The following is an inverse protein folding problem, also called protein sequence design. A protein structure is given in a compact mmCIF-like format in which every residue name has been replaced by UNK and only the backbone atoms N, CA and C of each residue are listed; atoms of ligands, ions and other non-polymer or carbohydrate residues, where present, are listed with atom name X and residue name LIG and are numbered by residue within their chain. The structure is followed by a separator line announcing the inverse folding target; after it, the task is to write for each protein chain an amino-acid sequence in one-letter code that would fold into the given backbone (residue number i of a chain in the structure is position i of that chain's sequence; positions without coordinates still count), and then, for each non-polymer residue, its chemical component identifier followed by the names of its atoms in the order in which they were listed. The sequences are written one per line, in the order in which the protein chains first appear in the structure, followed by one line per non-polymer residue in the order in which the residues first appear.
data_IF_770077248076
#
_entry.id   IF_770077248076
#
_cell.length_a   1.000
_cell.length_b   1.000
_cell.length_c   1.000
_cell.angle_alpha   90.00
_cell.angle_beta   90.00
_cell.angle_gamma   90.00
#
_symmetry.space_group_name_H-M   'P 1'
#
loop_
_entity.id
_entity.type
_entity.pdbx_description
1 polymer ?
#
# COMPACT_ATOMS: atom_id res chain seq x y z
N UNK A 1 3.14 -39.31 32.50
CA UNK A 1 2.98 -38.28 32.85
C UNK A 1 1.97 -38.28 33.95
N UNK A 2 2.34 -38.21 35.20
CA UNK A 2 1.51 -38.87 36.14
C UNK A 2 0.73 -37.57 36.77
N UNK A 3 1.01 -36.08 36.76
CA UNK A 3 0.32 -35.29 36.99
C UNK A 3 -0.37 -33.95 35.92
N UNK A 4 -0.42 -34.71 34.97
CA UNK A 4 -1.49 -34.23 33.95
C UNK A 4 -2.33 -34.08 34.52
N UNK A 5 -2.86 -35.46 34.80
CA UNK A 5 -4.75 -35.63 35.22
C UNK A 5 -5.27 -34.75 36.40
N UNK A 6 -4.44 -34.40 37.65
CA UNK A 6 -4.01 -33.54 38.49
C UNK A 6 -4.18 -32.21 38.04
N UNK A 7 -3.61 -31.69 37.68
CA UNK A 7 -3.72 -30.54 36.66
C UNK A 7 -5.41 -29.97 36.36
N UNK A 8 -5.34 -31.00 35.40
CA UNK A 8 -7.08 -31.08 34.48
C UNK A 8 -7.91 -30.76 35.79
N UNK A 9 -8.11 -31.58 36.56
CA UNK A 9 -9.08 -31.62 37.46
C UNK A 9 -9.51 -30.27 38.19
N UNK A 10 -7.50 -29.57 38.81
CA UNK A 10 -7.74 -28.56 39.40
C UNK A 10 -8.22 -27.34 38.70
N UNK A 11 -8.02 -26.78 36.90
CA UNK A 11 -8.50 -26.37 36.54
C UNK A 11 -10.07 -26.10 36.09
N UNK A 12 -10.89 -27.73 35.92
CA UNK A 12 -11.90 -27.97 36.21
C UNK A 12 -13.00 -27.25 37.38
N UNK A 13 -12.17 -26.90 38.69
CA UNK A 13 -12.61 -26.89 39.93
C UNK A 13 -13.20 -25.21 40.02
N UNK A 14 -12.85 -24.13 39.27
CA UNK A 14 -13.29 -23.05 39.06
C UNK A 14 -12.99 -22.22 37.68
N UNK A 15 -14.07 -22.56 36.68
CA UNK A 15 -14.73 -22.63 35.52
C UNK A 15 -13.96 -21.07 34.95
N UNK A 16 -15.11 -20.24 35.75
CA UNK A 16 -15.05 -18.84 35.20
C UNK A 16 -13.86 -18.39 35.60
N UNK A 17 -13.13 -18.27 36.33
CA UNK A 17 -11.59 -18.09 36.92
C UNK A 17 -10.79 -18.51 35.91
N UNK A 18 -10.55 -19.60 35.31
CA UNK A 18 -9.84 -20.38 34.21
C UNK A 18 -10.32 -19.39 32.98
N UNK A 19 -11.26 -19.79 32.45
CA UNK A 19 -11.99 -19.05 31.28
C UNK A 19 -11.50 -17.35 31.33
N UNK A 20 -11.94 -16.72 32.23
CA UNK A 20 -11.04 -15.35 32.31
C UNK A 20 -10.31 -15.07 32.23
N UNK A 21 -9.47 -16.30 32.68
CA UNK A 21 -7.15 -15.85 32.68
C UNK A 21 -7.22 -16.65 31.18
N UNK A 22 -7.80 -17.43 30.40
CA UNK A 22 -7.60 -18.12 29.10
C UNK A 22 -8.08 -16.98 27.93
N UNK A 23 -9.18 -16.65 28.27
CA UNK A 23 -9.57 -15.26 27.55
C UNK A 23 -8.88 -13.74 27.43
N UNK A 24 -8.40 -13.75 28.96
CA UNK A 24 -7.23 -12.77 28.61
C UNK A 24 -6.25 -12.49 28.12
N UNK A 25 -5.38 -14.35 28.23
CA UNK A 25 -4.11 -14.43 27.67
C UNK A 25 -4.47 -14.00 26.07
N UNK A 26 -5.43 -14.82 25.62
CA UNK A 26 -5.91 -15.55 24.12
C UNK A 26 -6.13 -13.90 23.62
N UNK A 27 -6.48 -12.79 24.22
CA UNK A 27 -6.91 -11.57 23.84
C UNK A 27 -5.57 -10.68 23.73
N UNK A 28 -4.46 -10.67 24.67
CA UNK A 28 -3.22 -10.37 24.31
C UNK A 28 -2.70 -11.23 23.20
N UNK A 29 -2.29 -12.16 22.86
CA UNK A 29 -1.92 -12.98 21.73
C UNK A 29 -2.60 -12.75 20.38
N UNK A 30 -3.95 -12.21 20.73
CA UNK A 30 -4.72 -11.66 19.45
C UNK A 30 -3.89 -10.29 19.10
N UNK A 31 -4.14 -9.30 19.99
CA UNK A 31 -3.40 -7.85 20.00
C UNK A 31 -2.30 -7.89 18.99
N UNK A 32 -1.69 -8.57 19.77
CA UNK A 32 0.36 -8.85 19.59
C UNK A 32 0.00 -9.10 17.96
N UNK A 33 -0.71 -10.37 17.52
CA UNK A 33 -0.92 -10.42 16.29
C UNK A 33 -1.27 -9.72 15.44
N UNK A 34 -2.28 -9.11 15.51
CA UNK A 34 -2.73 -7.89 14.66
C UNK A 34 -1.94 -6.89 14.45
N UNK A 35 -0.85 -6.44 15.49
CA UNK A 35 -0.28 -5.36 15.46
C UNK A 35 1.49 -6.33 14.55
N UNK A 36 1.87 -6.97 14.97
CA UNK A 36 2.97 -7.68 13.71
C UNK A 36 2.39 -7.88 12.26
N UNK A 37 1.14 -8.36 12.19
CA UNK A 37 0.50 -8.54 11.13
C UNK A 37 0.30 -6.77 10.43
N UNK A 38 0.12 -6.37 11.13
CA UNK A 38 -0.08 -4.77 10.31
C UNK A 38 1.25 -4.06 10.20
N UNK A 39 2.40 -4.28 10.92
CA UNK A 39 3.69 -3.92 10.46
C UNK A 39 4.33 -4.17 9.47
N UNK A 40 4.25 -5.42 9.27
CA UNK A 40 4.86 -6.55 7.90
C UNK A 40 3.77 -6.08 6.92
N UNK A 41 2.20 -5.91 6.76
CA UNK A 41 1.92 -5.10 5.95
C UNK A 41 2.31 -3.94 5.30
N UNK A 42 2.49 -2.98 6.52
CA UNK A 42 2.63 -1.38 6.11
C UNK A 42 3.92 -1.85 5.66
N UNK A 43 5.16 -2.58 5.94
CA UNK A 43 6.44 -2.51 5.45
C UNK A 43 6.44 -3.25 3.89
N UNK A 44 5.48 -4.51 4.07
CA UNK A 44 5.04 -4.73 2.31
C UNK A 44 4.70 -3.52 1.65
N UNK A 45 3.93 -2.76 1.89
CA UNK A 45 3.28 -1.68 0.85
C UNK A 45 4.20 -0.42 1.04
N UNK A 46 5.48 -0.07 2.03
CA UNK A 46 6.16 0.81 2.02
C UNK A 46 7.09 0.61 1.22
N UNK A 47 7.29 -1.04 1.18
CA UNK A 47 8.69 -1.84 -0.23
C UNK A 47 7.84 -1.79 -1.52
N UNK A 48 7.11 -1.61 -1.87
CA UNK A 48 5.95 -1.90 -3.02
C UNK A 48 6.03 -0.24 -3.24
N UNK A 49 6.11 0.61 -1.98
CA UNK A 49 5.46 2.05 -2.97
C UNK A 49 7.37 2.26 -3.33
N UNK A 50 7.29 2.41 -4.77
CA UNK A 50 8.36 2.79 -5.45
C UNK A 50 8.81 4.20 -5.19
N UNK A 51 10.45 4.15 -4.08
CA UNK A 51 11.04 4.71 -3.87
C UNK A 51 12.03 5.74 -4.95
N UNK A 52 12.07 4.46 -6.14
CA UNK A 52 12.58 5.03 -7.81
C UNK A 52 11.86 5.97 -8.61
N UNK A 53 10.45 6.26 -8.35
CA UNK A 53 9.48 6.89 -9.23
C UNK A 53 9.64 8.48 -8.53
N UNK A 54 9.99 9.51 -9.27
CA UNK A 54 9.29 10.68 -8.70
C UNK A 54 8.27 11.43 -9.55
N UNK A 55 7.55 11.64 -8.62
CA UNK A 55 5.94 12.25 -9.44
C UNK A 55 5.77 13.73 -9.76
N UNK A 56 6.62 14.77 -10.33
CA UNK A 56 6.68 16.41 -10.95
C UNK A 56 5.01 16.44 -11.11
N UNK A 57 4.82 17.47 -10.35
CA UNK A 57 4.04 18.38 -10.56
C UNK A 57 3.88 19.65 -10.65
N UNK A 58 2.75 20.76 -11.35
CA UNK A 58 2.70 21.69 -11.13
C UNK A 58 2.35 22.50 -9.78
N UNK A 59 3.37 23.81 -9.31
CA UNK A 59 3.20 23.93 -8.34
C UNK A 59 1.47 24.71 -8.04
N UNK A 60 0.93 25.51 -8.67
CA UNK A 60 -0.21 26.17 -8.33
C UNK A 60 -1.33 24.96 -8.57
N UNK A 61 -1.53 24.11 -9.17
CA UNK A 61 -2.76 23.00 -9.67
C UNK A 61 -2.18 21.63 -9.65
N UNK A 62 -2.26 20.73 -8.98
CA UNK A 62 -1.73 19.49 -9.05
C UNK A 62 -2.85 18.90 -9.82
N UNK A 63 -3.61 18.76 -10.42
CA UNK A 63 -5.29 18.30 -10.80
C UNK A 63 -5.76 18.70 -12.48
N UNK A 64 -5.37 20.08 -12.83
CA UNK A 64 -5.85 20.39 -14.12
C UNK A 64 -4.92 21.22 -14.87
N UNK A 65 -4.12 21.63 -14.55
CA UNK A 65 -2.43 22.20 -15.27
C UNK A 65 -1.76 21.48 -15.47
N UNK A 66 -1.94 20.82 -16.80
CA UNK A 66 -0.32 19.89 -17.21
C UNK A 66 1.03 20.60 -17.53
N UNK A 67 1.86 19.98 -16.82
CA UNK A 67 3.22 20.58 -17.22
C UNK A 67 3.37 20.48 -18.93
N UNK A 68 4.06 21.93 -19.57
CA UNK A 68 4.77 22.17 -20.96
C UNK A 68 5.69 20.90 -20.91
N UNK A 69 5.20 20.17 -22.21
CA UNK A 69 6.30 19.61 -22.67
C UNK A 69 7.50 19.76 -22.71
N UNK A 70 7.62 21.24 -23.16
CA UNK A 70 9.06 21.63 -23.55
C UNK A 70 9.93 21.98 -21.90
N UNK A 71 9.47 21.43 -21.13
CA UNK A 71 9.95 21.67 -19.70
C UNK A 71 10.46 19.75 -19.66
N UNK A 72 9.85 19.09 -20.17
CA UNK A 72 10.58 17.25 -20.43
C UNK A 72 12.15 16.98 -20.58
N UNK A 73 12.67 17.78 -21.48
CA UNK A 73 14.21 17.78 -21.53
C UNK A 73 15.08 18.22 -20.42
N UNK A 74 14.48 19.26 -19.97
CA UNK A 74 15.24 20.00 -18.65
C UNK A 74 15.07 18.93 -17.51
N UNK A 75 13.64 18.62 -17.12
CA UNK A 75 13.56 16.95 -16.36
C UNK A 75 14.69 15.78 -17.04
N UNK A 76 14.77 15.59 -17.96
CA UNK A 76 15.41 14.33 -18.62
C UNK A 76 16.81 14.98 -18.43
N UNK A 77 17.33 16.19 -18.19
CA UNK A 77 18.88 16.38 -18.17
C UNK A 77 19.54 16.82 -16.93
N UNK A 78 18.24 16.27 -15.83
CA UNK A 78 18.28 16.47 -14.43
C UNK A 78 19.66 15.42 -13.80
N UNK A 79 21.28 15.35 -12.73
CA UNK A 79 21.87 14.35 -13.03
C UNK A 79 20.57 13.58 -11.76
N UNK A 80 21.07 11.89 -12.17
CA UNK A 80 20.28 11.22 -11.74
C UNK A 80 18.56 10.29 -11.91
N UNK A 81 18.42 11.19 -13.30
CA UNK A 81 17.27 10.75 -13.97
C UNK A 81 16.98 9.78 -15.04
N UNK A 82 16.81 8.74 -14.98
CA UNK A 82 17.13 7.49 -15.99
C UNK A 82 15.74 7.79 -17.42
N UNK A 83 15.23 8.05 -16.50
CA UNK A 83 13.88 7.77 -17.74
C UNK A 83 13.26 9.34 -16.80
N UNK A 84 11.99 10.35 -17.96
CA UNK A 84 10.84 11.29 -17.30
C UNK A 84 9.57 10.66 -18.69
N UNK A 85 8.83 10.67 -18.35
CA UNK A 85 7.24 10.36 -19.12
C UNK A 85 6.51 10.88 -18.61
N UNK A 86 5.85 11.82 -20.01
CA UNK A 86 4.30 12.84 -19.56
C UNK A 86 3.40 11.65 -19.36
N UNK A 87 2.74 12.50 -18.18
CA UNK A 87 1.30 11.75 -17.39
C UNK A 87 0.71 12.32 -17.54
N UNK A 88 -0.82 12.17 -18.04
CA UNK A 88 -1.91 12.99 -18.12
C UNK A 88 -3.15 12.24 -16.88
N UNK A 89 -3.57 12.78 -16.21
CA UNK A 89 -4.96 11.58 -15.91
C UNK A 89 -6.22 12.72 -16.25
N UNK A 90 -7.05 11.96 -16.71
CA UNK A 90 -8.44 12.59 -16.73
C UNK A 90 -9.37 11.82 -16.52
N UNK A 91 -10.79 12.48 -15.71
CA UNK A 91 -11.81 11.54 -16.20
C UNK A 91 -12.46 11.63 -17.30
N UNK A 92 -13.17 9.96 -17.58
CA UNK A 92 -14.15 10.05 -18.69
C UNK A 92 -15.58 8.98 -18.52
N UNK A 93 -16.62 8.83 -18.82
CA UNK A 93 -16.84 7.75 -18.83
C UNK A 93 -17.11 7.20 -20.01
N UNK A 94 -17.08 6.06 -19.50
CA UNK A 94 -17.29 4.67 -20.95
C UNK A 94 -18.41 4.37 -21.12
N UNK A 95 -18.91 4.62 -22.37
CA UNK A 95 -20.10 4.24 -23.05
C UNK A 95 -22.00 4.67 -22.49
N UNK A 96 -21.81 5.01 -20.89
CA UNK A 96 -23.01 5.32 -20.47
C UNK A 96 -22.25 6.81 -19.46
N UNK A 97 -23.38 7.63 -19.23
CA UNK A 97 -23.11 8.58 -17.99
C UNK A 97 -22.99 8.05 -16.89
N UNK A 98 -23.45 6.68 -16.48
CA UNK A 98 -23.32 6.26 -15.06
C UNK A 98 -21.80 5.90 -14.87
N UNK A 99 -21.26 5.36 -15.70
CA UNK A 99 -19.81 4.51 -15.78
C UNK A 99 -19.16 5.48 -15.59
N UNK A 100 -18.12 6.27 -14.64
CA UNK A 100 -16.80 7.26 -15.03
C UNK A 100 -15.82 6.10 -14.81
N UNK A 101 -14.79 6.33 -15.55
CA UNK A 101 -14.02 5.66 -15.90
C UNK A 101 -12.64 6.63 -15.57
N UNK A 102 -11.41 6.83 -15.04
CA UNK A 102 -9.93 6.96 -15.24
C UNK A 102 -9.37 6.99 -16.02
N UNK A 103 -8.84 7.46 -16.97
CA UNK A 103 -7.81 7.49 -17.97
C UNK A 103 -6.37 8.05 -17.56
N UNK A 104 -5.47 7.02 -17.97
CA UNK A 104 -4.13 7.45 -18.02
C UNK A 104 -3.60 8.10 -19.45
N UNK A 105 -3.49 8.81 -19.53
CA UNK A 105 -2.51 8.96 -21.39
C UNK A 105 -1.21 9.00 -20.63
N UNK A 106 -0.46 8.22 -21.83
CA UNK A 106 1.14 8.25 -21.86
C UNK A 106 1.92 8.44 -23.13
N UNK A 107 3.10 8.81 -23.14
CA UNK A 107 3.75 8.77 -24.58
C UNK A 107 4.05 7.43 -24.96
N UNK A 108 3.49 6.85 -26.01
CA UNK A 108 4.15 5.83 -26.57
C UNK A 108 5.63 5.12 -27.03
N UNK A 109 6.50 6.65 -27.04
CA UNK A 109 7.83 6.31 -27.70
C UNK A 109 8.76 6.54 -26.56
N UNK A 110 8.30 6.64 -25.24
CA UNK A 110 9.07 6.42 -23.85
C UNK A 110 9.23 4.92 -23.63
N UNK A 111 10.24 3.78 -22.48
CA UNK A 111 9.50 3.43 -21.94
C UNK A 111 8.57 3.84 -20.88
N UNK A 112 7.20 3.47 -21.32
CA UNK A 112 6.36 3.65 -20.72
C UNK A 112 5.84 2.49 -19.68
N UNK A 113 6.19 1.73 -20.02
CA UNK A 113 5.86 0.84 -18.77
C UNK A 113 6.67 0.47 -17.54
N UNK A 114 7.81 1.15 -18.13
CA UNK A 114 8.66 1.20 -16.81
C UNK A 114 8.23 2.22 -15.00
N UNK A 115 7.00 3.35 -15.72
CA UNK A 115 6.22 3.92 -15.17
C UNK A 115 5.07 3.12 -14.18
N UNK A 116 4.80 1.89 -14.49
CA UNK A 116 3.55 1.26 -14.33
C UNK A 116 4.44 -0.19 -13.64
N UNK A 117 5.58 -0.60 -13.78
CA UNK A 117 6.00 -1.90 -13.95
C UNK A 117 7.17 -2.03 -12.70
N UNK A 118 7.26 -3.18 -11.76
CA UNK A 118 8.46 -3.27 -11.50
C UNK A 118 9.64 -4.23 -11.69
N UNK A 119 10.41 -3.39 -11.97
CA UNK A 119 11.58 -3.95 -12.30
C UNK A 119 12.86 -4.08 -11.32
#
# INVERSE_FOLDING_TARGET
MKFLPLIWSGIWRKPGRTILIFLQVSVAFALFGVLQGLKTGVEHAVAAARADLLLVHARQTFLFSPLPLGLLEEIRSVPGVKVAIPVELTGATYQKPTEGIGIVAVSPEDDWPSAFTYT
#
